data_IF_284935595694
#
_entry.id   IF_284935595694
#
_cell.length_a   1.000
_cell.length_b   1.000
_cell.length_c   1.000
_cell.angle_alpha   90.00
_cell.angle_beta   90.00
_cell.angle_gamma   90.00
#
_symmetry.space_group_name_H-M   'P 1'
#
loop_
_entity.id
_entity.type
_entity.pdbx_description
1 polymer ?
#
# COMPACT_ATOMS: atom_id res chain seq x y z
N UNK A 1 16.32 12.12 -13.91
CA UNK A 1 16.37 11.11 -13.76
C UNK A 1 17.26 10.08 -13.67
N UNK A 2 17.81 9.30 -12.78
CA UNK A 2 18.80 8.90 -12.47
C UNK A 2 19.63 7.61 -13.24
N UNK A 3 20.92 6.90 -13.28
CA UNK A 3 20.61 5.83 -14.10
C UNK A 3 20.19 4.93 -13.38
N UNK A 4 19.54 4.27 -12.39
CA UNK A 4 19.13 3.23 -11.70
C UNK A 4 17.23 3.24 -12.71
N UNK A 5 16.76 4.97 -12.78
CA UNK A 5 15.85 5.06 -13.01
C UNK A 5 15.73 4.72 -14.74
N UNK A 6 16.60 4.72 -15.55
CA UNK A 6 16.99 4.96 -16.66
C UNK A 6 17.11 3.04 -17.00
N UNK A 7 17.88 2.26 -16.51
CA UNK A 7 17.70 0.96 -16.26
C UNK A 7 16.41 -0.13 -15.81
N UNK A 8 15.50 0.67 -15.62
CA UNK A 8 13.66 0.13 -14.94
C UNK A 8 13.72 -0.74 -16.10
N UNK A 9 12.96 -2.00 -15.65
CA UNK A 9 12.43 -2.83 -16.70
C UNK A 9 10.97 -2.46 -16.90
N UNK A 10 10.42 -1.77 -15.95
CA UNK A 10 9.18 -1.27 -15.84
C UNK A 10 9.15 0.48 -15.98
N UNK A 11 7.86 0.89 -17.30
CA UNK A 11 8.06 2.19 -17.15
C UNK A 11 7.28 2.80 -16.47
N UNK A 12 6.80 2.37 -15.39
CA UNK A 12 6.24 2.75 -14.36
C UNK A 12 7.38 3.28 -12.90
N UNK A 13 8.27 1.95 -12.93
CA UNK A 13 9.74 2.65 -11.91
C UNK A 13 10.40 3.38 -12.83
N UNK A 14 10.47 3.68 -14.25
CA UNK A 14 11.14 4.36 -15.44
C UNK A 14 10.58 5.72 -15.29
N UNK A 15 10.09 5.81 -16.86
CA UNK A 15 9.83 7.39 -17.82
C UNK A 15 8.73 7.80 -16.95
N UNK A 16 8.05 7.10 -16.00
CA UNK A 16 6.35 7.34 -14.94
C UNK A 16 6.63 7.37 -13.84
N UNK A 17 7.91 7.31 -13.15
CA UNK A 17 8.08 7.23 -11.80
C UNK A 17 7.59 8.10 -10.99
N UNK A 18 7.97 9.58 -11.36
CA UNK A 18 7.49 10.42 -10.78
C UNK A 18 5.57 10.83 -10.27
N UNK A 19 5.21 9.95 -11.57
CA UNK A 19 3.32 10.07 -11.71
C UNK A 19 2.69 9.10 -10.98
N UNK A 20 3.55 8.16 -10.48
CA UNK A 20 3.19 7.11 -9.74
C UNK A 20 3.56 7.23 -8.33
N UNK A 21 4.07 8.17 -7.67
CA UNK A 21 4.83 8.29 -6.41
C UNK A 21 3.58 8.10 -5.63
N UNK A 22 2.25 8.25 -5.49
CA UNK A 22 1.73 8.08 -4.20
C UNK A 22 1.22 6.45 -4.30
N UNK A 23 1.03 5.97 -5.37
CA UNK A 23 1.17 4.30 -5.41
C UNK A 23 2.69 3.71 -5.43
N UNK A 24 3.47 4.31 -5.24
CA UNK A 24 4.61 3.66 -4.81
C UNK A 24 4.91 3.67 -3.07
N UNK A 25 4.41 4.56 -2.88
CA UNK A 25 4.58 4.49 -1.34
C UNK A 25 3.62 3.54 -0.44
N UNK A 26 2.49 2.93 -1.14
CA UNK A 26 1.78 2.07 -0.59
C UNK A 26 2.05 0.91 -1.32
N UNK A 27 2.02 0.12 -2.50
CA UNK A 27 2.38 -0.60 -3.00
C UNK A 27 3.76 -1.19 -3.15
N UNK A 28 4.47 -0.33 -3.12
CA UNK A 28 6.04 -0.98 -3.33
C UNK A 28 6.74 -1.83 -2.04
N UNK A 29 7.72 -2.65 -2.36
CA UNK A 29 8.24 -3.65 -1.63
C UNK A 29 8.55 -2.57 -0.02
N UNK A 30 8.94 -1.82 -0.37
CA UNK A 30 9.33 -0.09 1.29
C UNK A 30 8.01 -0.09 1.93
N UNK A 31 6.60 -0.06 0.84
CA UNK A 31 5.33 0.17 1.78
C UNK A 31 4.87 -1.02 2.07
N UNK A 32 5.27 -2.43 1.17
CA UNK A 32 4.42 -4.00 1.72
C UNK A 32 5.35 -4.09 3.67
N UNK A 33 6.21 -3.80 2.88
CA UNK A 33 7.39 -4.49 4.42
C UNK A 33 6.82 -2.99 5.74
N UNK A 34 6.74 -1.81 5.39
CA UNK A 34 6.47 -0.80 6.07
C UNK A 34 4.79 -1.15 7.11
N UNK A 35 3.75 -1.63 5.84
CA UNK A 35 2.39 -2.25 6.95
C UNK A 35 2.54 -3.21 7.09
N UNK A 36 3.81 -4.71 7.06
CA UNK A 36 3.83 -5.45 7.48
C UNK A 36 4.11 -5.37 9.38
N UNK A 37 5.56 -4.55 9.23
CA UNK A 37 5.78 -3.84 10.70
C UNK A 37 4.89 -3.06 11.49
N UNK A 38 3.64 -2.25 10.79
CA UNK A 38 2.73 -1.55 11.40
C UNK A 38 1.96 -2.73 12.17
N UNK A 39 1.37 -3.97 11.46
CA UNK A 39 0.70 -4.77 11.61
C UNK A 39 1.34 -5.74 13.08
N UNK A 40 2.70 -6.14 13.37
CA UNK A 40 3.24 -6.14 14.28
C UNK A 40 3.13 -5.32 15.59
N UNK A 41 3.72 -4.01 15.15
CA UNK A 41 3.60 -3.74 16.32
C UNK A 41 2.51 -3.02 16.88
N UNK A 42 1.11 -3.19 16.07
CA UNK A 42 -0.37 -2.62 16.74
C UNK A 42 -0.70 -4.05 17.61
N UNK A 43 -0.25 -4.95 16.94
CA UNK A 43 -1.05 -6.68 17.79
C UNK A 43 -0.19 -6.67 18.55
N UNK A 44 1.53 -6.47 18.59
CA UNK A 44 2.23 -6.42 20.13
C UNK A 44 1.77 -5.63 20.87
N UNK A 45 1.49 -4.17 20.70
CA UNK A 45 0.69 -3.09 21.53
C UNK A 45 -0.58 -3.56 22.08
N UNK A 46 -1.79 -4.16 21.38
CA UNK A 46 -2.60 -5.03 22.00
C UNK A 46 -2.63 -6.01 22.28
N UNK A 47 -1.57 -6.68 22.45
CA UNK A 47 -1.43 -8.00 23.13
C UNK A 47 -0.81 -7.58 24.79
N UNK A 48 0.18 -6.79 24.32
CA UNK A 48 0.67 -6.09 26.02
C UNK A 48 -0.31 -5.89 26.72
N UNK A 49 -1.33 -4.40 25.83
CA UNK A 49 -2.32 -3.52 26.94
C UNK A 49 -3.29 -4.68 27.31
N UNK A 50 -3.61 -6.12 26.79
CA UNK A 50 -4.89 -6.79 27.44
C UNK A 50 -4.48 -8.14 27.95
N UNK A 51 -3.40 -8.60 28.04
CA UNK A 51 -2.47 -9.74 28.47
C UNK A 51 -1.51 -9.77 29.42
N UNK A 52 -0.56 -8.73 28.73
CA UNK A 52 0.82 -8.47 29.43
C UNK A 52 0.56 -7.06 30.37
N UNK A 53 0.20 -6.51 30.36
CA UNK A 53 0.09 -5.09 31.11
C UNK A 53 1.39 -4.97 32.20
N UNK A 54 1.79 -5.97 32.93
CA UNK A 54 3.01 -6.36 33.50
C UNK A 54 4.35 -6.13 32.97
N UNK A 55 4.50 -6.04 31.82
CA UNK A 55 5.48 -5.83 30.99
C UNK A 55 5.46 -4.31 30.57
N UNK A 56 4.61 -3.12 30.41
CA UNK A 56 4.39 -1.92 30.06
C UNK A 56 5.25 -1.58 31.10
N UNK A 57 6.53 -1.19 30.77
CA UNK A 57 7.42 -0.20 31.06
C UNK A 57 6.97 1.22 30.90
N UNK A 58 7.33 2.36 30.97
CA UNK A 58 7.41 3.75 30.80
C UNK A 58 8.72 3.67 29.46
N UNK A 59 9.59 2.94 28.88
CA UNK A 59 10.90 2.72 28.40
C UNK A 59 9.67 1.85 27.14
N UNK A 60 8.99 1.08 27.21
CA UNK A 60 8.18 -0.07 26.40
C UNK A 60 7.30 1.11 25.39
N UNK A 61 6.04 1.51 26.81
CA UNK A 61 5.46 2.04 25.69
C UNK A 61 5.92 3.44 24.80
N UNK A 62 6.95 4.17 25.11
CA UNK A 62 7.93 4.68 24.47
C UNK A 62 7.93 4.15 23.20
N UNK A 63 8.55 3.42 23.45
CA UNK A 63 9.12 2.54 21.98
C UNK A 63 7.97 2.07 21.39
N UNK A 64 6.68 1.81 21.27
CA UNK A 64 5.85 1.32 21.10
C UNK A 64 4.65 2.68 20.28
N UNK A 65 5.12 3.55 21.16
CA UNK A 65 4.90 4.98 20.51
C UNK A 65 5.28 5.69 19.66
N UNK A 66 6.48 5.58 19.57
CA UNK A 66 7.42 5.40 17.98
C UNK A 66 7.82 4.85 17.27
N UNK A 67 7.25 3.71 17.41
CA UNK A 67 7.33 2.51 16.01
C UNK A 67 5.86 2.98 15.55
N UNK A 68 4.23 3.18 16.02
CA UNK A 68 3.31 3.51 15.97
C UNK A 68 3.17 4.66 15.09
N UNK A 69 3.85 5.59 15.15
CA UNK A 69 3.64 6.82 15.09
C UNK A 69 4.53 7.03 13.61
N UNK A 70 5.90 6.25 13.33
CA UNK A 70 6.49 6.09 12.38
C UNK A 70 7.33 5.80 12.36
N UNK A 71 7.20 4.42 11.03
CA UNK A 71 8.55 3.44 10.76
C UNK A 71 9.51 3.75 10.23
N UNK A 72 10.42 4.04 10.29
CA UNK A 72 11.69 4.72 10.01
C UNK A 72 11.93 3.70 8.55
N UNK A 73 12.37 4.37 7.06
CA UNK A 73 13.09 3.83 6.03
C UNK A 73 14.32 2.53 6.23
N UNK A 74 15.11 2.47 7.13
CA UNK A 74 16.37 2.09 7.45
C UNK A 74 15.77 0.72 8.40
N UNK A 75 14.46 0.75 9.35
CA UNK A 75 13.69 -0.28 9.69
C UNK A 75 14.01 -1.32 8.82
N UNK A 76 12.64 -0.78 7.66
CA UNK A 76 12.53 -1.70 6.54
C UNK A 76 13.60 -2.41 5.99
N UNK A 77 14.95 -1.26 5.21
CA UNK A 77 16.46 -1.66 4.93
C UNK A 77 17.14 -3.06 5.48
N UNK A 78 16.29 -2.99 6.97
CA UNK A 78 17.15 -3.62 7.71
C UNK A 78 16.45 -5.42 7.89
N UNK A 79 15.15 -5.41 8.02
CA UNK A 79 14.24 -6.15 7.53
C UNK A 79 15.08 -6.84 5.84
N UNK A 80 15.22 -6.27 4.48
CA UNK A 80 16.02 -7.17 3.34
C UNK A 80 16.88 -7.20 3.76
N UNK A 81 17.80 -6.79 4.89
CA UNK A 81 19.50 -7.45 4.84
C UNK A 81 19.08 -8.77 6.00
N UNK A 82 18.40 -8.97 6.81
CA UNK A 82 17.84 -10.20 7.68
C UNK A 82 17.10 -11.44 6.53
N UNK A 83 16.21 -11.04 5.79
CA UNK A 83 15.84 -11.89 4.68
C UNK A 83 16.71 -12.41 4.01
N UNK A 84 17.84 -11.99 3.30
CA UNK A 84 19.50 -13.03 2.71
C UNK A 84 19.39 -13.96 3.61
N UNK A 85 19.30 -14.03 5.10
CA UNK A 85 20.03 -15.14 5.12
C UNK A 85 19.11 -15.98 5.91
N UNK A 86 17.33 -15.55 6.26
CA UNK A 86 16.46 -15.86 6.63
C UNK A 86 16.23 -17.12 5.78
N UNK A 87 15.84 -16.29 4.30
CA UNK A 87 15.28 -16.53 3.11
C UNK A 87 13.82 -16.45 3.15
N UNK A 88 12.96 -15.86 4.10
CA UNK A 88 11.88 -15.81 5.05
C UNK A 88 11.65 -14.33 5.42
N UNK A 89 10.26 -13.19 4.38
CA UNK A 89 10.15 -12.37 4.28
C UNK A 89 9.71 -11.61 5.86
N UNK A 90 8.10 -12.41 6.12
CA UNK A 90 7.67 -12.52 7.40
C UNK A 90 8.87 -12.49 8.30
N UNK A 91 9.56 -13.29 8.44
CA UNK A 91 10.53 -13.59 9.52
C UNK A 91 11.51 -12.77 9.54
N UNK A 92 11.77 -12.36 8.71
CA UNK A 92 12.63 -10.98 8.50
C UNK A 92 12.15 -9.83 9.54
N UNK A 93 10.89 -9.64 9.57
CA UNK A 93 10.01 -8.44 9.76
C UNK A 93 10.02 -8.79 11.40
N UNK A 94 9.84 -10.28 11.55
CA UNK A 94 9.57 -10.53 13.27
C UNK A 94 11.12 -9.97 13.70
N UNK A 95 12.31 -10.31 13.27
CA UNK A 95 13.31 -10.44 13.93
C UNK A 95 14.14 -8.76 13.78
N UNK A 96 13.48 -7.95 12.87
CA UNK A 96 14.27 -6.75 12.35
C UNK A 96 13.12 -5.74 13.91
N UNK A 97 12.01 -6.25 13.75
CA UNK A 97 10.89 -5.54 15.04
C UNK A 97 11.79 -6.29 16.21
N UNK A 98 12.24 -7.43 16.52
CA UNK A 98 12.89 -7.73 17.37
C UNK A 98 14.11 -7.01 18.05
N UNK A 99 15.00 -6.40 17.02
CA UNK A 99 15.94 -5.24 17.44
C UNK A 99 15.84 -4.70 18.08
N UNK A 100 14.88 -4.07 17.82
CA UNK A 100 13.85 -2.62 18.73
C UNK A 100 14.04 -2.73 19.90
N UNK A 101 13.47 -3.71 20.76
CA UNK A 101 13.17 -3.86 21.76
C UNK A 101 14.76 -4.95 22.66
N UNK A 102 16.23 -4.51 21.85
CA UNK A 102 17.11 -5.50 22.50
C UNK A 102 17.28 -5.22 24.22
N UNK A 103 17.95 -6.77 24.55
CA UNK A 103 17.82 -6.24 25.98
C UNK A 103 16.48 -6.66 26.88
N UNK A 104 15.63 -6.92 25.67
CA UNK A 104 14.23 -7.12 26.62
C UNK A 104 13.37 -8.35 26.27
N UNK A 105 14.30 -9.61 26.44
CA UNK A 105 13.87 -10.91 25.69
C UNK A 105 12.54 -11.09 26.05
N UNK A 106 11.58 -10.78 27.44
CA UNK A 106 9.98 -10.84 27.59
C UNK A 106 9.54 -10.31 26.34
N UNK A 107 9.80 -9.22 26.07
CA UNK A 107 9.04 -8.43 24.76
C UNK A 107 9.15 -9.22 23.72
N UNK A 108 10.20 -9.47 23.57
CA UNK A 108 10.93 -9.96 22.12
C UNK A 108 10.14 -11.32 21.89
N UNK A 109 10.49 -12.12 22.93
CA UNK A 109 9.62 -13.31 22.82
C UNK A 109 7.57 -13.29 22.34
N UNK A 110 7.37 -11.90 22.77
CA UNK A 110 6.03 -11.97 22.45
C UNK A 110 5.52 -11.32 20.91
N UNK A 111 6.71 -10.66 20.11
CA UNK A 111 6.57 -10.27 18.68
C UNK A 111 5.98 -11.47 18.27
N UNK A 112 4.90 -11.52 16.72
CA UNK A 112 4.13 -12.67 16.60
C UNK A 112 4.10 -13.84 17.05
N UNK A 113 3.24 -13.42 18.29
CA UNK A 113 2.51 -14.19 19.12
C UNK A 113 1.49 -14.70 18.47
N UNK A 114 0.89 -15.89 19.13
CA UNK A 114 -0.51 -16.10 18.11
C UNK A 114 -0.90 -15.90 16.81
N UNK A 115 0.14 -15.51 15.77
CA UNK A 115 -0.06 -15.06 14.57
C UNK A 115 0.49 -16.36 13.33
N UNK A 116 -0.22 -15.92 12.26
CA UNK A 116 1.03 -16.94 10.85
C UNK A 116 1.26 -15.55 10.13
N UNK A 117 2.42 -15.85 9.12
CA UNK A 117 2.41 -14.88 8.27
C UNK A 117 1.27 -14.13 7.48
N UNK A 118 0.27 -15.51 7.24
CA UNK A 118 -0.45 -14.94 6.07
C UNK A 118 -1.67 -14.07 6.69
N UNK A 119 -2.07 -13.95 8.31
CA UNK A 119 -2.51 -13.29 8.91
C UNK A 119 -1.73 -11.59 8.53
N UNK A 120 -0.37 -11.56 9.14
CA UNK A 120 0.16 -10.56 8.78
C UNK A 120 -0.25 -9.65 7.48
N UNK A 121 0.20 -10.69 6.56
CA UNK A 121 0.44 -10.63 4.76
C UNK A 121 -1.66 -9.86 4.61
N UNK A 122 -2.10 -10.64 4.85
CA UNK A 122 -3.97 -10.54 4.74
C UNK A 122 -4.08 -8.96 5.46
N UNK A 123 -3.87 -8.25 6.52
CA UNK A 123 -4.00 -7.49 7.05
C UNK A 123 -3.41 -6.04 6.71
N UNK A 124 -2.26 -6.46 6.24
CA UNK A 124 -1.40 -5.61 5.75
C UNK A 124 -1.51 -5.13 4.14
N UNK A 125 -2.16 -6.05 3.06
CA UNK A 125 -2.91 -5.55 2.21
C UNK A 125 -4.27 -4.43 2.37
N UNK A 126 -5.12 -5.62 3.34
CA UNK A 126 -6.77 -4.51 3.44
C UNK A 126 -6.03 -3.35 3.77
N UNK A 127 -4.99 -2.93 4.56
CA UNK A 127 -4.44 -1.39 5.14
C UNK A 127 -3.96 -0.99 3.55
N UNK A 128 -3.09 -1.26 3.15
CA UNK A 128 -2.61 -0.76 1.63
C UNK A 128 -4.07 -0.37 1.00
N UNK A 129 -5.05 -1.36 0.83
CA UNK A 129 -6.15 -1.14 -0.02
C UNK A 129 -6.80 -0.05 0.30
N UNK A 130 -7.16 0.13 1.73
CA UNK A 130 -7.82 1.36 2.27
C UNK A 130 -7.19 2.40 2.32
N UNK A 131 -5.79 3.07 2.29
CA UNK A 131 -4.93 3.84 1.91
C UNK A 131 -5.05 4.49 0.70
N UNK A 132 -5.01 3.51 -0.37
CA UNK A 132 -4.85 3.91 -1.68
C UNK A 132 -6.67 4.32 -2.14
N UNK A 133 -7.85 3.98 -1.18
CA UNK A 133 -9.19 4.25 -1.50
C UNK A 133 -9.41 5.51 -1.97
N UNK A 134 -8.91 6.81 -1.09
CA UNK A 134 -9.68 8.04 -1.11
C UNK A 134 -9.16 8.83 -2.29
N UNK A 135 -7.65 8.42 -2.94
CA UNK A 135 -7.23 8.70 -3.93
C UNK A 135 -8.12 8.25 -5.08
N UNK A 136 -8.06 6.73 -4.78
CA UNK A 136 -8.89 5.97 -6.69
C UNK A 136 -10.05 6.56 -6.55
N UNK A 137 -11.08 6.92 -5.43
CA UNK A 137 -12.24 7.44 -6.01
C UNK A 137 -12.48 8.82 -6.25
N UNK A 138 -11.02 10.08 -6.26
CA UNK A 138 -10.94 11.00 -6.73
C UNK A 138 -10.58 11.07 -7.73
N UNK A 139 -10.06 9.61 -8.75
CA UNK A 139 -9.22 9.63 -10.00
C UNK A 139 -10.03 9.69 -10.72
N UNK A 140 -11.18 8.51 -9.97
CA UNK A 140 -12.33 8.31 -10.95
C UNK A 140 -13.49 9.25 -10.95
N UNK A 141 -13.83 9.93 -9.86
CA UNK A 141 -14.68 11.45 -10.34
C UNK A 141 -14.07 12.25 -11.19
N UNK A 142 -12.72 12.61 -11.43
CA UNK A 142 -12.22 13.29 -12.28
C UNK A 142 -12.64 12.66 -13.86
N UNK A 143 -12.10 11.53 -13.68
CA UNK A 143 -12.49 11.01 -15.23
C UNK A 143 -13.86 11.12 -15.47
N UNK A 144 -15.14 10.58 -14.78
CA UNK A 144 -16.28 10.86 -14.56
C UNK A 144 -16.51 12.18 -15.09
N UNK A 145 -16.80 13.04 -14.38
CA UNK A 145 -16.56 14.33 -14.54
C UNK A 145 -16.09 15.11 -15.94
N UNK A 146 -14.98 14.44 -16.32
CA UNK A 146 -14.80 14.77 -18.07
C UNK A 146 -15.46 14.21 -18.85
N UNK A 147 -15.90 13.12 -18.80
CA UNK A 147 -16.56 12.14 -19.74
C UNK A 147 -17.59 12.70 -19.63
N UNK A 148 -18.62 13.12 -18.57
CA UNK A 148 -19.70 13.79 -18.64
C UNK A 148 -20.10 15.09 -19.32
N UNK A 149 -18.68 15.99 -19.26
CA UNK A 149 -18.42 17.53 -19.92
C UNK A 149 -18.39 16.99 -21.38
N UNK A 150 -17.66 15.97 -21.72
CA UNK A 150 -17.42 16.16 -23.05
C UNK A 150 -18.76 15.41 -23.86
N UNK A 151 -19.45 14.57 -23.24
CA UNK A 151 -20.67 14.18 -23.54
C UNK A 151 -21.81 15.12 -23.71
N UNK A 152 -21.82 16.16 -22.78
CA UNK A 152 -23.02 17.51 -22.94
C UNK A 152 -22.05 18.00 -23.95
N UNK A 153 -20.75 18.27 -24.12
CA UNK A 153 -20.28 19.46 -25.15
C UNK A 153 -20.57 18.87 -27.11
N UNK A 154 -20.74 17.50 -26.88
CA UNK A 154 -20.87 17.01 -27.83
C UNK A 154 -22.49 15.91 -28.29
N UNK A 155 -23.45 16.58 -27.62
CA UNK A 155 -24.71 15.83 -27.73
C UNK A 155 -25.28 15.93 -28.98
N UNK A 156 -24.96 16.50 -29.37
CA UNK A 156 -25.89 17.06 -30.57
C UNK A 156 -25.16 17.20 -31.94
N UNK A 157 -23.26 15.88 -32.08
CA UNK A 157 -23.01 15.81 -32.59
C UNK A 157 -23.63 14.79 -33.54
N UNK A 158 -24.15 14.40 -34.99
CA UNK A 158 -25.04 13.03 -35.50
C UNK A 158 -23.41 12.35 -35.95
N UNK A 159 -23.50 11.09 -35.71
CA UNK A 159 -23.52 10.26 -35.90
C UNK A 159 -23.79 8.91 -36.46
N UNK A 160 -23.42 8.26 -37.31
CA UNK A 160 -23.60 6.75 -37.11
C UNK A 160 -23.37 5.84 -36.06
N UNK A 161 -23.76 5.37 -35.52
CA UNK A 161 -23.28 4.39 -34.71
C UNK A 161 -22.51 2.93 -36.02
N UNK A 162 -21.93 2.21 -35.07
CA UNK A 162 -21.36 1.09 -35.24
C UNK A 162 -21.31 -0.53 -35.36
N UNK A 163 -21.92 -1.45 -35.72
CA UNK A 163 -21.78 -2.66 -35.02
C UNK A 163 -20.82 -3.53 -36.45
N UNK A 164 -20.55 -4.91 -35.91
CA UNK A 164 -19.78 -5.32 -36.77
C UNK A 164 -18.63 -4.64 -37.59
N UNK A 165 -18.30 -3.20 -37.39
CA UNK A 165 -17.37 -2.46 -37.84
C UNK A 165 -18.51 -1.80 -39.53
N UNK A 166 -19.89 -2.29 -39.20
CA UNK A 166 -20.58 -1.47 -40.11
C UNK A 166 -21.53 -0.71 -39.90
N UNK A 167 -21.92 0.46 -40.60
CA UNK A 167 -23.01 1.75 -39.52
C UNK A 167 -24.18 0.94 -39.62
N UNK A 168 -24.72 1.54 -38.79
CA UNK A 168 -26.03 1.28 -37.95
C UNK A 168 -26.82 2.43 -37.74
N UNK A 169 -27.77 2.43 -37.03
CA UNK A 169 -28.42 3.31 -36.28
C UNK A 169 -28.01 4.95 -36.57
N UNK A 170 -28.46 6.01 -37.11
CA UNK A 170 -27.95 7.35 -36.56
C UNK A 170 -27.82 7.24 -34.85
N UNK A 171 -27.09 8.41 -34.42
CA UNK A 171 -26.97 8.49 -33.32
C UNK A 171 -26.21 10.16 -32.60
N UNK A 172 -25.79 10.10 -31.24
CA UNK A 172 -25.02 11.33 -31.72
C UNK A 172 -23.56 10.60 -31.07
N UNK A 173 -22.47 11.44 -30.79
CA UNK A 173 -21.25 11.23 -29.93
C UNK A 173 -21.28 11.74 -28.80
N UNK A 174 -21.55 12.49 -28.29
CA UNK A 174 -22.31 12.58 -26.67
C UNK A 174 -23.32 11.48 -26.13
N UNK A 175 -23.97 10.66 -26.96
CA UNK A 175 -24.72 9.58 -26.32
C UNK A 175 -23.73 8.45 -25.99
N UNK A 176 -22.81 8.05 -27.48
CA UNK A 176 -21.93 6.76 -27.21
C UNK A 176 -21.12 7.29 -25.98
N UNK A 177 -20.98 8.71 -25.91
CA UNK A 177 -19.77 8.74 -24.60
C UNK A 177 -20.29 8.49 -23.05
N UNK A 178 -21.71 9.15 -23.33
CA UNK A 178 -22.57 8.88 -22.23
C UNK A 178 -22.91 7.08 -21.64
N UNK A 179 -22.26 6.49 -22.57
CA UNK A 179 -22.38 5.19 -21.95
C UNK A 179 -21.39 4.71 -21.12
N UNK A 180 -20.19 5.47 -20.92
CA UNK A 180 -19.20 4.91 -19.90
C UNK A 180 -19.25 6.13 -18.84
#
# INVERSE_FOLDING_TARGET
>A
MDEKTLRSLSPLDGRYHEKTEVTREIFSELGLIKHRLKVEVEWLNYFLNNFREDLLTLEVTKQLDELSSELPDSLALRVKEIEKTTNHDVKAVELALAEQFDGNEDIQSLIHIFLTSEDINSVSYALMLKNIHASTLSWLEDIQLKLKDLAEKNKDLAMLSRTHGQPASPTTLGKEINVF
#
